data_IF_681948837812
#
_entry.id   IF_681948837812
#
_cell.length_a   1.000
_cell.length_b   1.000
_cell.length_c   1.000
_cell.angle_alpha   90.00
_cell.angle_beta   90.00
_cell.angle_gamma   90.00
#
_symmetry.space_group_name_H-M   'P 1'
#
loop_
_entity.id
_entity.type
_entity.pdbx_description
1 polymer ?
#
# COMPACT_ATOMS: atom_id res chain seq x y z
N UNK A 1 210.25 -44.26 -83.44
CA UNK A 1 211.27 -43.77 -81.92
C UNK A 1 210.30 -42.73 -81.55
N UNK A 2 210.39 -42.34 -80.24
CA UNK A 2 209.46 -41.54 -79.21
C UNK A 2 210.55 -40.22 -79.29
N UNK A 3 209.86 -38.93 -78.56
CA UNK A 3 210.29 -37.98 -79.03
C UNK A 3 210.88 -37.36 -77.37
N UNK A 4 212.18 -37.08 -77.34
CA UNK A 4 212.43 -36.63 -75.97
C UNK A 4 212.24 -35.46 -75.37
N UNK A 5 211.11 -35.57 -74.87
CA UNK A 5 210.63 -34.17 -74.26
C UNK A 5 211.21 -33.37 -73.88
N UNK A 6 212.22 -34.18 -72.73
CA UNK A 6 212.90 -33.55 -71.54
C UNK A 6 214.06 -32.21 -72.33
N UNK A 7 214.70 -32.99 -73.76
CA UNK A 7 215.27 -32.30 -74.18
C UNK A 7 215.02 -31.43 -75.51
N UNK A 8 213.63 -31.04 -75.47
CA UNK A 8 212.68 -30.23 -76.51
C UNK A 8 212.25 -29.08 -75.26
N UNK A 9 211.75 -29.33 -73.81
CA UNK A 9 211.87 -28.07 -72.87
C UNK A 9 213.56 -27.45 -72.69
N UNK A 10 214.64 -28.25 -72.71
CA UNK A 10 215.69 -27.84 -71.88
C UNK A 10 216.30 -26.80 -73.17
N UNK A 11 216.07 -27.08 -74.15
CA UNK A 11 216.26 -26.24 -75.61
C UNK A 11 215.47 -26.30 -76.92
N UNK A 12 214.18 -25.40 -76.67
CA UNK A 12 212.81 -25.12 -77.15
C UNK A 12 213.90 -24.43 -78.60
N UNK A 13 214.54 -23.43 -78.91
CA UNK A 13 214.62 -23.00 -79.86
C UNK A 13 215.90 -23.44 -80.49
N UNK A 14 215.93 -25.16 -80.65
CA UNK A 14 216.83 -25.87 -81.03
C UNK A 14 215.81 -26.53 -82.32
N UNK A 15 216.31 -27.22 -83.64
CA UNK A 15 215.67 -27.99 -83.94
C UNK A 15 215.43 -29.52 -83.80
N UNK A 16 214.13 -29.88 -83.13
CA UNK A 16 214.41 -31.60 -82.70
C UNK A 16 213.75 -32.21 -84.22
N UNK A 17 214.23 -33.19 -84.22
CA UNK A 17 213.60 -34.18 -84.93
C UNK A 17 212.59 -34.96 -84.95
N UNK A 18 211.35 -34.17 -84.72
CA UNK A 18 209.88 -35.22 -84.59
C UNK A 18 209.71 -35.90 -85.76
N UNK A 19 208.98 -37.08 -85.38
CA UNK A 19 208.11 -37.47 -86.42
C UNK A 19 206.67 -37.17 -86.62
N UNK A 20 206.19 -37.34 -87.83
CA UNK A 20 205.38 -36.30 -88.28
C UNK A 20 203.90 -36.73 -88.13
N UNK A 21 204.19 -38.02 -88.06
CA UNK A 21 202.80 -38.99 -87.58
C UNK A 21 202.07 -38.57 -86.13
N UNK A 22 202.76 -38.53 -84.89
CA UNK A 22 202.83 -37.90 -83.91
C UNK A 22 202.37 -36.74 -83.65
N UNK A 23 203.07 -35.56 -84.46
CA UNK A 23 201.94 -34.51 -84.70
C UNK A 23 201.19 -34.15 -85.17
N UNK A 24 200.56 -35.06 -86.32
CA UNK A 24 199.41 -35.31 -87.04
C UNK A 24 198.43 -36.27 -85.74
N UNK A 25 199.03 -36.82 -85.08
CA UNK A 25 198.11 -37.63 -84.18
C UNK A 25 197.87 -36.31 -82.98
N UNK A 26 198.39 -35.44 -82.60
CA UNK A 26 198.19 -34.70 -81.84
C UNK A 26 197.14 -33.75 -82.21
N UNK A 27 197.12 -33.12 -83.22
CA UNK A 27 196.61 -32.38 -83.84
C UNK A 27 195.15 -32.84 -84.34
N UNK A 28 195.49 -33.46 -84.84
CA UNK A 28 194.15 -34.71 -84.75
C UNK A 28 193.03 -34.52 -83.60
N UNK A 29 193.82 -34.82 -82.60
CA UNK A 29 193.28 -34.68 -80.94
C UNK A 29 192.49 -33.61 -80.00
N UNK A 30 193.49 -32.29 -80.51
CA UNK A 30 193.46 -31.12 -80.77
C UNK A 30 192.07 -30.46 -81.22
N UNK A 31 191.99 -30.86 -82.51
CA UNK A 31 190.84 -30.48 -83.66
C UNK A 31 189.76 -31.45 -83.24
N UNK A 32 189.44 -32.50 -82.45
CA UNK A 32 188.50 -33.28 -82.30
C UNK A 32 188.09 -32.58 -80.84
N UNK A 33 189.00 -32.26 -79.38
CA UNK A 33 188.91 -31.32 -78.20
C UNK A 33 188.54 -29.88 -78.84
N UNK A 34 188.63 -29.29 -79.57
CA UNK A 34 188.14 -28.00 -79.51
C UNK A 34 186.60 -27.90 -80.45
N UNK A 35 186.17 -29.27 -81.32
CA UNK A 35 185.05 -29.49 -81.85
C UNK A 35 184.37 -29.27 -80.57
N UNK A 36 184.72 -30.59 -79.82
CA UNK A 36 183.84 -30.83 -78.26
C UNK A 36 184.03 -29.81 -77.38
N UNK A 37 184.13 -28.66 -77.66
CA UNK A 37 184.40 -27.43 -76.67
C UNK A 37 183.66 -26.33 -77.87
N UNK A 38 183.50 -26.62 -79.07
CA UNK A 38 182.78 -25.75 -80.01
C UNK A 38 181.40 -26.32 -79.97
N UNK A 39 181.03 -27.74 -79.71
CA UNK A 39 179.55 -28.42 -79.44
C UNK A 39 179.26 -28.73 -78.17
N UNK A 40 180.23 -28.07 -77.02
CA UNK A 40 179.65 -28.12 -75.45
C UNK A 40 179.13 -26.30 -75.84
N UNK A 41 179.89 -25.21 -76.49
CA UNK A 41 180.00 -24.29 -76.10
C UNK A 41 178.19 -23.86 -76.91
N UNK A 42 178.00 -24.40 -78.26
CA UNK A 42 176.75 -24.31 -78.37
C UNK A 42 175.69 -24.69 -77.68
N UNK A 43 175.82 -26.13 -76.71
CA UNK A 43 174.83 -26.66 -75.88
C UNK A 43 174.60 -25.69 -74.92
N UNK A 44 175.80 -25.05 -73.98
CA UNK A 44 175.63 -24.20 -73.04
C UNK A 44 175.11 -22.78 -73.17
N UNK A 45 175.09 -22.27 -74.51
CA UNK A 45 174.28 -21.24 -75.67
C UNK A 45 173.06 -21.57 -75.33
N UNK A 46 172.17 -22.99 -76.10
CA UNK A 46 170.99 -23.43 -76.06
C UNK A 46 170.53 -23.41 -74.86
N UNK A 47 171.12 -23.83 -73.72
CA UNK A 47 170.43 -23.97 -72.49
C UNK A 47 170.51 -22.76 -71.89
N UNK A 48 171.18 -21.84 -71.94
CA UNK A 48 171.17 -20.05 -71.57
C UNK A 48 170.10 -19.75 -71.76
N UNK A 49 169.97 -19.98 -73.27
CA UNK A 49 168.56 -19.00 -73.82
C UNK A 49 167.53 -20.15 -73.30
N UNK A 50 167.06 -21.19 -73.40
CA UNK A 50 166.33 -21.54 -72.62
C UNK A 50 165.97 -21.22 -71.68
N UNK A 51 166.95 -21.46 -70.20
CA UNK A 51 166.66 -20.60 -69.24
C UNK A 51 166.28 -19.34 -69.01
N UNK A 52 166.70 -18.21 -69.87
CA UNK A 52 166.33 -17.12 -70.17
C UNK A 52 164.97 -17.04 -70.43
N UNK A 53 164.84 -17.66 -71.00
CA UNK A 53 162.86 -18.10 -71.69
C UNK A 53 162.14 -18.83 -70.86
N UNK A 54 162.46 -19.53 -69.74
CA UNK A 54 161.98 -20.05 -68.68
C UNK A 54 161.28 -19.08 -68.29
N UNK A 55 162.96 -18.45 -67.53
CA UNK A 55 162.59 -17.11 -66.76
C UNK A 55 161.60 -15.94 -66.92
N UNK A 56 161.54 -15.40 -67.95
CA UNK A 56 161.23 -14.34 -68.42
C UNK A 56 159.23 -15.04 -68.61
N UNK A 57 159.43 -16.59 -68.79
CA UNK A 57 157.64 -17.18 -68.85
C UNK A 57 156.99 -17.01 -67.34
N UNK A 58 158.20 -17.77 -66.21
CA UNK A 58 157.91 -17.27 -64.95
C UNK A 58 157.63 -16.20 -64.12
N UNK A 59 157.92 -15.37 -64.70
CA UNK A 59 158.12 -13.46 -63.97
C UNK A 59 156.79 -13.17 -64.48
N UNK A 60 156.42 -13.56 -65.62
CA UNK A 60 154.94 -13.13 -66.22
C UNK A 60 154.19 -13.89 -65.88
N UNK A 61 154.28 -15.26 -65.70
CA UNK A 61 153.22 -15.88 -64.88
C UNK A 61 153.19 -15.90 -62.84
N UNK A 62 154.03 -15.21 -63.35
CA UNK A 62 153.71 -14.69 -61.36
C UNK A 62 152.94 -13.67 -61.22
N UNK A 63 153.64 -12.45 -62.19
CA UNK A 63 152.07 -10.67 -62.36
C UNK A 63 151.30 -11.68 -62.65
N UNK A 64 150.96 -12.15 -63.90
CA UNK A 64 149.31 -12.75 -63.66
C UNK A 64 148.42 -13.17 -62.74
N UNK A 65 149.40 -14.18 -61.88
CA UNK A 65 148.91 -14.80 -60.85
C UNK A 65 148.76 -13.68 -59.98
N UNK A 66 149.35 -12.67 -59.52
CA UNK A 66 149.48 -11.79 -58.74
C UNK A 66 148.24 -10.72 -58.95
N UNK A 67 148.27 -10.36 -60.19
CA UNK A 67 146.81 -10.18 -60.62
C UNK A 67 145.61 -10.54 -60.29
N UNK A 68 145.40 -11.63 -60.66
CA UNK A 68 144.09 -12.52 -60.50
C UNK A 68 143.76 -12.47 -58.67
N UNK A 69 145.05 -12.37 -58.07
CA UNK A 69 145.19 -12.61 -56.45
C UNK A 69 144.68 -11.44 -56.07
N UNK A 70 144.67 -10.55 -56.29
CA UNK A 70 144.48 -9.15 -56.10
C UNK A 70 142.65 -8.51 -56.90
N UNK A 71 142.66 -9.24 -57.96
CA UNK A 71 141.06 -9.18 -58.64
C UNK A 71 140.19 -10.07 -58.12
N UNK A 72 140.30 -11.01 -57.34
CA UNK A 72 139.67 -12.11 -56.55
C UNK A 72 139.40 -11.42 -55.08
N UNK A 73 140.41 -10.26 -54.51
CA UNK A 73 140.56 -10.17 -53.19
C UNK A 73 139.61 -9.11 -53.19
N UNK A 74 139.81 -8.20 -54.43
CA UNK A 74 138.71 -6.97 -54.14
C UNK A 74 137.21 -7.44 -54.58
N UNK A 75 136.92 -8.59 -55.16
CA UNK A 75 135.87 -9.40 -55.01
C UNK A 75 135.45 -9.78 -54.16
N UNK A 76 136.47 -10.51 -52.95
CA UNK A 76 135.67 -11.00 -51.99
C UNK A 76 135.18 -9.89 -51.01
N UNK A 77 136.03 -8.84 -50.76
CA UNK A 77 135.57 -7.20 -50.22
C UNK A 77 134.13 -6.95 -50.48
N UNK A 78 134.13 -6.74 -51.86
CA UNK A 78 132.49 -6.37 -52.52
C UNK A 78 131.90 -6.92 -52.01
N UNK A 79 131.62 -8.72 -51.65
CA UNK A 79 130.53 -9.37 -51.69
C UNK A 79 130.67 -9.37 -50.16
N UNK A 80 131.55 -9.04 -49.43
CA UNK A 80 131.57 -8.63 -47.63
C UNK A 80 130.74 -7.93 -47.20
N UNK A 81 130.78 -6.54 -48.43
CA UNK A 81 130.67 -5.55 -48.09
C UNK A 81 128.69 -5.46 -48.68
N UNK A 82 128.46 -6.47 -49.43
CA UNK A 82 127.27 -7.44 -49.78
C UNK A 82 126.25 -7.94 -49.22
N UNK A 83 127.06 -8.99 -48.33
CA UNK A 83 126.89 -9.73 -47.40
C UNK A 83 126.37 -8.90 -45.67
N UNK A 84 127.21 -7.54 -45.48
CA UNK A 84 126.72 -7.02 -44.14
C UNK A 84 125.73 -6.00 -44.20
N UNK A 85 125.31 -5.41 -45.68
CA UNK A 85 124.43 -4.99 -46.22
C UNK A 85 122.60 -5.77 -45.62
N UNK A 86 122.98 -6.69 -46.76
CA UNK A 86 122.23 -8.24 -46.64
C UNK A 86 121.70 -8.49 -44.92
N UNK A 87 122.88 -8.77 -43.91
CA UNK A 87 122.34 -8.47 -42.63
C UNK A 87 121.89 -7.57 -41.98
N UNK A 88 122.40 -6.52 -42.40
CA UNK A 88 121.48 -4.93 -41.80
C UNK A 88 120.08 -5.09 -42.26
N UNK A 89 119.82 -5.17 -43.46
CA UNK A 89 118.17 -5.38 -43.71
C UNK A 89 117.44 -6.51 -43.45
N UNK A 90 118.00 -7.32 -43.42
CA UNK A 90 117.45 -8.72 -42.48
C UNK A 90 117.21 -8.45 -40.85
N UNK A 91 117.74 -7.76 -40.32
CA UNK A 91 117.76 -7.52 -39.26
C UNK A 91 116.54 -6.27 -38.95
N UNK A 92 116.55 -5.50 -39.74
CA UNK A 92 115.50 -4.44 -39.59
C UNK A 92 114.17 -4.46 -40.13
N UNK A 93 114.25 -5.61 -40.95
CA UNK A 93 113.18 -6.45 -41.84
C UNK A 93 112.60 -7.09 -40.39
N UNK A 94 113.26 -7.89 -39.65
CA UNK A 94 113.32 -8.78 -38.05
C UNK A 94 112.42 -7.79 -37.12
N UNK A 95 112.99 -6.72 -37.12
CA UNK A 95 112.54 -5.26 -35.73
C UNK A 95 111.05 -4.95 -36.73
N UNK A 96 111.01 -4.79 -37.62
CA UNK A 96 109.75 -4.80 -38.15
C UNK A 96 108.72 -5.83 -37.97
N UNK A 97 108.35 -6.56 -38.59
CA UNK A 97 107.68 -8.04 -37.87
C UNK A 97 107.49 -7.99 -36.67
N UNK A 98 108.23 -8.31 -36.22
CA UNK A 98 108.32 -8.56 -33.93
C UNK A 98 107.32 -6.98 -33.75
N UNK A 99 107.42 -5.61 -34.41
CA UNK A 99 106.55 -4.65 -33.99
C UNK A 99 105.18 -5.38 -34.51
N UNK A 100 105.01 -5.55 -35.75
CA UNK A 100 103.47 -5.64 -36.74
C UNK A 100 102.78 -6.63 -35.52
N UNK A 101 103.98 -7.54 -35.39
CA UNK A 101 103.11 -9.37 -34.64
C UNK A 101 102.47 -8.67 -33.46
N UNK A 102 103.25 -7.46 -32.63
CA UNK A 102 103.04 -7.44 -31.17
C UNK A 102 101.69 -5.87 -31.46
N UNK A 103 101.76 -5.67 -32.66
CA UNK A 103 100.21 -4.57 -33.08
C UNK A 103 99.27 -5.43 -33.22
N UNK A 104 99.62 -6.59 -33.73
CA UNK A 104 98.20 -7.62 -34.23
C UNK A 104 97.69 -8.58 -32.68
N UNK A 105 99.10 -8.25 -31.80
CA UNK A 105 98.37 -8.86 -30.43
C UNK A 105 97.37 -8.02 -29.36
N UNK A 106 97.42 -6.52 -29.39
CA UNK A 106 97.39 -5.56 -29.16
C UNK A 106 95.91 -5.46 -29.71
N UNK A 107 95.41 -5.04 -31.20
CA UNK A 107 94.55 -5.26 -31.66
C UNK A 107 93.50 -6.36 -31.65
N UNK A 108 94.05 -7.45 -31.57
CA UNK A 108 93.26 -8.97 -31.15
C UNK A 108 92.33 -8.98 -29.72
N UNK A 109 93.16 -8.12 -28.77
CA UNK A 109 93.19 -8.10 -27.21
C UNK A 109 92.27 -6.61 -27.15
N UNK A 110 92.16 -6.06 -27.78
CA UNK A 110 91.20 -4.87 -27.99
C UNK A 110 90.21 -5.48 -28.35
N UNK A 111 90.06 -5.47 -29.94
CA UNK A 111 88.78 -6.26 -30.35
C UNK A 111 87.97 -7.35 -29.27
N UNK A 112 88.51 -8.32 -28.66
CA UNK A 112 87.87 -9.23 -27.75
C UNK A 112 87.55 -8.27 -26.71
N UNK A 113 88.34 -7.17 -25.70
CA UNK A 113 87.77 -6.50 -25.18
C UNK A 113 86.18 -5.93 -25.42
N UNK A 114 86.34 -5.22 -26.39
CA UNK A 114 85.04 -4.29 -27.01
C UNK A 114 83.85 -5.13 -27.20
N UNK A 115 84.45 -6.31 -27.81
CA UNK A 115 82.96 -7.11 -27.97
C UNK A 115 82.31 -8.11 -26.98
N UNK A 116 83.18 -8.35 -25.76
CA UNK A 116 82.87 -8.39 -24.50
C UNK A 116 81.95 -7.24 -23.86
N UNK A 117 82.26 -6.00 -23.89
CA UNK A 117 81.50 -5.03 -23.71
C UNK A 117 80.20 -4.72 -24.26
N UNK A 118 80.33 -5.19 -25.74
CA UNK A 118 79.10 -4.95 -26.56
C UNK A 118 78.42 -5.63 -26.29
N UNK A 119 78.55 -7.30 -25.98
CA UNK A 119 77.93 -8.21 -25.33
C UNK A 119 76.78 -8.05 -24.26
N UNK A 120 77.97 -7.17 -23.46
CA UNK A 120 77.10 -7.21 -21.72
C UNK A 120 76.20 -5.96 -21.93
N UNK A 121 76.06 -4.98 -22.62
CA UNK A 121 75.39 -3.81 -23.28
C UNK A 121 74.31 -4.68 -23.91
N UNK A 122 73.97 -5.39 -24.58
CA UNK A 122 73.33 -5.94 -25.88
C UNK A 122 71.76 -7.27 -24.63
N UNK A 123 72.71 -7.61 -23.86
CA UNK A 123 72.56 -8.49 -23.06
C UNK A 123 71.49 -7.56 -21.85
N UNK A 124 72.14 -6.34 -21.07
CA UNK A 124 71.90 -6.08 -20.63
C UNK A 124 70.45 -4.85 -21.08
N UNK A 125 70.50 -4.49 -22.36
CA UNK A 125 69.38 -3.66 -23.05
C UNK A 125 68.00 -4.78 -23.68
N UNK A 126 68.30 -6.62 -23.07
CA UNK A 126 67.25 -6.84 -24.06
C UNK A 126 66.72 -7.45 -22.48
N UNK A 127 67.27 -7.53 -21.12
CA UNK A 127 66.81 -7.55 -19.80
C UNK A 127 66.22 -6.44 -19.73
N UNK A 128 66.52 -5.28 -20.34
CA UNK A 128 65.71 -4.12 -19.86
C UNK A 128 63.93 -4.03 -20.43
N UNK A 129 64.35 -4.20 -22.31
CA UNK A 129 62.99 -4.53 -23.16
C UNK A 129 62.42 -5.61 -22.70
N UNK A 130 62.63 -6.83 -21.65
CA UNK A 130 61.53 -7.72 -21.30
C UNK A 130 60.98 -7.00 -19.85
N UNK A 131 61.67 -6.26 -19.25
CA UNK A 131 60.80 -6.04 -18.35
C UNK A 131 59.66 -4.65 -18.68
N UNK A 132 60.20 -4.09 -19.06
CA UNK A 132 59.54 -3.08 -20.35
C UNK A 132 58.08 -4.20 -20.89
N UNK A 133 58.23 -4.87 -21.45
CA UNK A 133 57.39 -5.40 -22.11
C UNK A 133 56.14 -5.90 -21.33
N UNK A 134 56.93 -6.73 -19.60
CA UNK A 134 55.92 -7.23 -18.73
C UNK A 134 55.22 -6.08 -18.08
N UNK A 135 55.79 -4.77 -18.01
CA UNK A 135 55.54 -3.80 -17.40
C UNK A 135 53.73 -3.10 -18.37
N UNK A 136 54.31 -3.16 -19.21
CA UNK A 136 53.51 -2.99 -21.09
C UNK A 136 52.08 -3.74 -20.71
N UNK A 137 52.45 -4.94 -20.19
CA UNK A 137 51.54 -6.11 -20.32
C UNK A 137 50.64 -6.09 -19.10
N UNK A 138 51.50 -6.23 -18.18
CA UNK A 138 50.73 -5.86 -17.08
C UNK A 138 49.61 -4.44 -16.64
N UNK A 139 49.97 -3.61 -17.11
CA UNK A 139 49.12 -2.21 -17.65
C UNK A 139 47.51 -2.18 -18.67
N UNK A 140 48.22 -3.15 -19.57
CA UNK A 140 47.03 -3.42 -20.16
C UNK A 140 46.13 -4.12 -19.75
N UNK A 141 46.44 -4.84 -19.14
CA UNK A 141 45.85 -5.92 -18.26
C UNK A 141 44.34 -5.16 -17.23
N UNK A 142 45.46 -4.06 -16.61
CA UNK A 142 44.85 -3.01 -15.48
C UNK A 142 43.50 -2.50 -16.61
N UNK A 143 43.80 -1.43 -17.62
CA UNK A 143 43.29 -0.52 -18.14
C UNK A 143 41.99 -1.95 -18.73
N UNK A 144 42.34 -2.55 -19.16
CA UNK A 144 40.72 -4.26 -19.49
C UNK A 144 39.79 -3.91 -17.98
N UNK A 145 40.60 -4.61 -17.35
CA UNK A 145 40.13 -4.37 -16.20
C UNK A 145 39.12 -2.63 -15.24
N UNK A 146 39.20 -1.98 -15.63
CA UNK A 146 38.98 -0.43 -15.61
C UNK A 146 38.23 -0.18 -16.49
N UNK A 147 38.15 -0.71 -17.97
CA UNK A 147 36.61 -0.52 -18.83
C UNK A 147 35.88 -1.77 -18.66
N UNK A 148 36.41 -2.67 -17.86
CA UNK A 148 34.99 -3.45 -17.84
C UNK A 148 34.05 -2.61 -16.49
N UNK A 149 34.86 -2.40 -15.09
CA UNK A 149 34.30 -1.85 -14.07
C UNK A 149 33.63 -0.01 -14.72
N UNK A 150 34.14 0.30 -15.43
CA UNK A 150 33.28 1.49 -15.91
C UNK A 150 32.44 0.85 -17.02
N UNK A 151 32.24 0.30 -17.49
CA UNK A 151 30.90 -0.30 -18.22
C UNK A 151 29.86 -0.85 -17.31
N UNK A 152 30.47 -1.60 -15.94
CA UNK A 152 29.56 -1.97 -15.35
C UNK A 152 28.78 -1.14 -14.50
N UNK A 153 29.75 -0.20 -14.24
CA UNK A 153 29.10 0.94 -13.11
C UNK A 153 28.07 2.35 -14.13
N UNK A 154 28.41 2.29 -15.92
CA UNK A 154 27.60 3.07 -16.80
C UNK A 154 26.13 2.09 -16.84
N UNK A 155 25.90 0.60 -16.83
CA UNK A 155 24.63 -0.23 -16.58
C UNK A 155 23.62 0.20 -15.42
N UNK A 156 24.74 0.65 -14.17
CA UNK A 156 24.07 0.64 -13.00
C UNK A 156 23.59 1.93 -13.16
N UNK A 157 24.18 2.63 -13.23
CA UNK A 157 23.79 4.30 -13.49
C UNK A 157 22.44 4.25 -14.44
N UNK A 158 22.27 3.37 -15.70
CA UNK A 158 21.44 3.00 -15.76
C UNK A 158 20.12 2.57 -15.64
N UNK A 159 20.08 1.98 -14.67
CA UNK A 159 19.55 1.27 -14.03
C UNK A 159 18.78 2.05 -12.74
N UNK A 160 19.54 2.73 -12.01
CA UNK A 160 18.93 3.86 -11.35
C UNK A 160 18.02 4.41 -11.83
N UNK A 161 18.85 5.30 -13.02
CA UNK A 161 17.51 6.20 -13.85
C UNK A 161 16.12 5.85 -14.16
N UNK A 162 16.55 4.20 -14.74
CA UNK A 162 14.80 3.61 -14.83
C UNK A 162 14.06 4.35 -13.58
N UNK A 163 15.25 3.49 -12.54
CA UNK A 163 14.24 3.13 -11.03
C UNK A 163 13.37 4.99 -10.45
N UNK A 164 14.49 5.96 -10.94
CA UNK A 164 13.89 7.11 -10.70
C UNK A 164 12.57 7.72 -11.86
N UNK A 165 12.67 7.25 -13.10
CA UNK A 165 11.60 7.91 -13.50
C UNK A 165 10.45 6.51 -13.49
N UNK A 166 10.71 5.64 -12.84
CA UNK A 166 9.41 4.62 -12.33
C UNK A 166 8.61 5.60 -11.28
N UNK A 167 9.85 5.97 -10.59
CA UNK A 167 9.01 6.47 -8.71
C UNK A 167 8.51 8.04 -9.64
N UNK A 168 9.53 8.86 -10.37
CA UNK A 168 8.61 9.80 -10.32
C UNK A 168 7.17 9.70 -11.30
N UNK A 169 7.11 8.31 -12.23
CA UNK A 169 5.81 8.36 -12.92
C UNK A 169 4.63 7.97 -11.35
N UNK A 170 4.99 7.17 -10.09
CA UNK A 170 4.59 6.67 -9.49
C UNK A 170 4.20 8.02 -8.42
N UNK A 171 5.09 8.93 -8.36
CA UNK A 171 4.52 10.16 -7.49
C UNK A 171 3.44 11.13 -8.64
N UNK A 172 3.57 11.17 -9.52
CA UNK A 172 2.48 11.84 -10.64
C UNK A 172 1.05 11.63 -10.30
N UNK A 173 1.28 9.94 -10.44
CA UNK A 173 -0.30 9.20 -9.87
C UNK A 173 -0.85 9.49 -8.95
N UNK A 174 0.16 9.41 -7.60
CA UNK A 174 -0.26 9.66 -6.07
C UNK A 174 -0.50 11.59 -5.88
N UNK A 175 -0.39 12.40 -7.33
CA UNK A 175 -0.87 13.71 -6.87
C UNK A 175 -1.85 13.44 -7.85
N UNK A 176 -2.56 12.87 -8.77
CA UNK A 176 -3.56 12.73 -9.60
C UNK A 176 -4.85 12.05 -8.78
N UNK A 177 -4.22 11.15 -7.65
CA UNK A 177 -4.88 10.75 -6.39
C UNK A 177 -5.42 12.17 -5.92
N UNK A 178 -4.86 12.43 -5.48
CA UNK A 178 -4.28 13.50 -4.75
C UNK A 178 -5.74 14.52 -4.51
N UNK A 179 -5.54 15.50 -6.08
CA UNK A 179 -6.93 15.90 -6.83
C UNK A 179 -7.98 15.33 -6.71
N UNK A 180 -8.16 14.07 -6.98
CA UNK A 180 -9.49 13.48 -7.08
C UNK A 180 -9.96 13.40 -5.48
N UNK A 181 -9.09 13.02 -4.25
CA UNK A 181 -9.92 13.31 -3.26
C UNK A 181 -10.10 14.92 -2.90
N UNK A 182 -9.63 15.72 -3.14
CA UNK A 182 -10.08 16.99 -3.33
C UNK A 182 -11.19 17.21 -3.88
N UNK A 183 -11.46 17.01 -5.04
CA UNK A 183 -12.98 17.16 -5.78
C UNK A 183 -13.65 16.75 -5.68
N UNK A 184 -13.68 14.64 -3.95
CA UNK A 184 -14.17 14.30 -3.90
C UNK A 184 -15.12 15.22 -2.89
N UNK A 185 -13.95 15.50 -2.20
CA UNK A 185 -14.15 16.58 -0.69
C UNK A 185 -15.16 17.58 -0.59
N UNK A 186 -14.89 18.31 -2.01
CA UNK A 186 -15.96 19.29 -2.56
C UNK A 186 -17.07 18.86 -2.47
N UNK A 187 -17.57 18.32 -3.16
CA UNK A 187 -18.49 17.39 -3.65
C UNK A 187 -19.61 16.89 -2.38
N UNK A 188 -18.69 16.32 -1.07
CA UNK A 188 -19.34 15.56 -0.10
C UNK A 188 -19.81 16.98 1.01
N UNK A 189 -18.88 18.30 0.69
CA UNK A 189 -19.59 19.50 1.42
C UNK A 189 -20.35 19.83 1.00
N UNK A 190 -20.57 20.23 -0.47
CA UNK A 190 -21.71 20.55 -1.29
C UNK A 190 -23.16 19.76 -1.37
N UNK A 191 -22.63 18.51 -0.99
CA UNK A 191 -23.82 17.47 -0.68
C UNK A 191 -24.36 17.57 0.56
N UNK A 192 -23.42 18.09 1.85
CA UNK A 192 -23.76 18.39 3.08
C UNK A 192 -24.75 19.51 3.43
N UNK A 193 -24.07 20.54 2.65
CA UNK A 193 -24.93 21.95 2.66
C UNK A 193 -26.47 21.60 2.69
N UNK A 194 -26.69 21.19 1.07
CA UNK A 194 -28.06 20.61 0.37
C UNK A 194 -28.39 20.34 1.51
N UNK A 195 -28.09 18.83 2.04
CA UNK A 195 -29.05 18.14 2.97
C UNK A 195 -29.07 19.08 3.71
N UNK A 196 -28.27 19.87 4.40
CA UNK A 196 -28.54 20.71 5.74
C UNK A 196 -29.55 21.58 5.03
N UNK A 197 -29.61 22.11 4.22
CA UNK A 197 -30.51 23.50 3.14
C UNK A 197 -32.38 22.41 3.76
N UNK A 198 -31.99 21.36 3.11
CA UNK A 198 -33.50 20.66 3.12
C UNK A 198 -33.79 20.26 4.39
N UNK A 199 -32.91 20.22 5.87
CA UNK A 199 -33.43 20.08 6.76
C UNK A 199 -33.87 21.60 7.18
N UNK A 200 -33.12 22.62 7.17
CA UNK A 200 -34.07 23.86 7.19
C UNK A 200 -35.70 23.62 6.66
N UNK A 201 -35.53 23.82 5.64
CA UNK A 201 -36.50 24.08 4.90
C UNK A 201 -37.89 23.67 5.18
N UNK A 202 -37.70 22.22 5.20
CA UNK A 202 -38.83 21.19 6.00
C UNK A 202 -39.14 21.37 7.61
N UNK A 203 -37.54 22.04 8.48
CA UNK A 203 -38.29 22.33 9.91
C UNK A 203 -39.14 23.48 9.81
N UNK A 204 -39.08 24.25 8.89
CA UNK A 204 -39.65 25.54 8.66
C UNK A 204 -40.89 25.46 7.66
N UNK A 205 -41.20 24.87 7.20
CA UNK A 205 -42.46 23.81 6.72
C UNK A 205 -43.28 22.83 7.80
N UNK A 206 -42.80 22.32 8.34
CA UNK A 206 -43.56 21.58 9.95
C UNK A 206 -43.77 22.47 10.74
N UNK A 207 -43.32 23.53 11.05
CA UNK A 207 -43.38 25.04 12.03
C UNK A 207 -44.74 25.17 11.54
N UNK A 208 -44.81 26.30 9.95
CA UNK A 208 -45.83 26.71 9.41
C UNK A 208 -46.75 25.63 9.33
N UNK A 209 -46.97 24.43 9.05
CA UNK A 209 -48.05 23.56 9.16
C UNK A 209 -48.79 23.51 10.32
N UNK A 210 -47.98 23.45 11.92
CA UNK A 210 -48.44 23.48 13.13
C UNK A 210 -49.01 24.63 13.48
N UNK A 211 -48.48 25.61 12.92
CA UNK A 211 -49.45 27.02 13.41
C UNK A 211 -50.34 27.37 12.42
N UNK A 212 -50.56 26.51 11.19
CA UNK A 212 -51.62 27.16 10.70
C UNK A 212 -52.30 25.57 11.00
N UNK A 213 -52.54 24.42 11.18
CA UNK A 213 -53.44 23.69 12.26
C UNK A 213 -54.10 23.88 13.45
N UNK A 214 -52.91 24.98 14.02
CA UNK A 214 -53.75 25.28 15.45
C UNK A 214 -54.13 26.27 15.34
N UNK A 215 -54.08 27.67 14.76
CA UNK A 215 -55.27 28.20 14.08
C UNK A 215 -56.02 28.07 13.41
N UNK A 216 -56.75 26.62 12.98
CA UNK A 216 -57.71 26.49 12.19
C UNK A 216 -58.08 25.36 13.50
N UNK A 217 -57.42 25.12 14.35
CA UNK A 217 -58.04 24.46 15.24
C UNK A 217 -59.09 25.54 16.49
N UNK A 218 -58.03 26.46 16.45
CA UNK A 218 -58.83 28.02 17.34
C UNK A 218 -59.75 28.27 16.66
N UNK A 219 -59.73 28.50 15.14
CA UNK A 219 -61.37 29.34 14.60
C UNK A 219 -62.40 28.28 15.08
N UNK A 220 -62.33 26.75 14.87
CA UNK A 220 -63.10 25.67 14.65
C UNK A 220 -63.77 25.75 16.17
N UNK A 221 -62.85 26.05 16.80
CA UNK A 221 -63.59 25.90 18.98
C UNK A 221 -63.91 27.34 19.10
N UNK A 222 -63.98 28.63 18.57
CA UNK A 222 -64.33 29.65 18.78
C UNK A 222 -66.16 29.77 17.61
N UNK A 223 -65.76 29.02 16.95
CA UNK A 223 -67.33 28.48 15.95
C UNK A 223 -68.15 27.86 16.77
N UNK A 224 -67.62 26.70 17.60
CA UNK A 224 -68.23 25.45 18.17
C UNK A 224 -68.89 26.39 19.38
N UNK A 225 -67.98 27.41 19.97
CA UNK A 225 -68.57 28.00 21.08
C UNK A 225 -69.56 29.00 20.83
N UNK A 226 -69.63 29.81 19.73
CA UNK A 226 -71.16 30.48 18.82
C UNK A 226 -72.15 29.91 18.59
N UNK A 227 -71.87 29.11 18.36
CA UNK A 227 -73.11 27.23 18.23
C UNK A 227 -73.56 27.17 19.88
N UNK A 228 -72.73 27.40 20.49
CA UNK A 228 -72.99 26.41 22.20
C UNK A 228 -73.73 27.60 22.86
N UNK A 229 -73.28 28.82 22.60
CA UNK A 229 -74.40 30.20 23.30
C UNK A 229 -75.16 30.47 22.56
N UNK A 230 -75.40 30.53 21.23
CA UNK A 230 -76.79 30.51 20.46
C UNK A 230 -77.87 29.50 20.90
N UNK A 231 -77.27 27.73 20.63
CA UNK A 231 -78.00 26.56 21.30
C UNK A 231 -78.65 27.10 22.51
N UNK A 232 -77.71 27.80 23.35
CA UNK A 232 -78.29 27.62 24.75
C UNK A 232 -79.27 28.85 24.76
N UNK A 233 -79.14 30.12 23.98
CA UNK A 233 -80.04 31.14 24.32
C UNK A 233 -81.31 30.82 23.32
N UNK A 234 -81.28 30.06 22.55
CA UNK A 234 -82.40 29.67 21.54
C UNK A 234 -83.30 28.58 22.26
N UNK A 235 -82.41 27.44 23.81
CA UNK A 235 -82.82 26.89 24.48
C UNK A 235 -84.03 27.77 25.61
N UNK A 236 -83.17 28.57 26.03
CA UNK A 236 -83.23 29.38 27.40
C UNK A 236 -85.14 30.09 26.98
N UNK A 237 -84.70 30.87 25.39
CA UNK A 237 -86.20 31.62 24.78
C UNK A 237 -87.08 30.54 24.80
N UNK A 238 -86.80 28.65 23.96
CA UNK A 238 -87.99 28.30 24.46
C UNK A 238 -88.24 27.46 25.53
N UNK A 239 -87.50 27.30 26.54
CA UNK A 239 -87.62 27.04 27.85
C UNK A 239 -88.88 28.54 28.97
N UNK A 240 -88.49 29.74 28.61
CA UNK A 240 -89.36 31.13 28.83
C UNK A 240 -90.79 30.92 27.95
N UNK A 241 -90.72 30.57 26.84
CA UNK A 241 -92.15 30.12 25.94
C UNK A 241 -92.92 29.32 26.66
N UNK A 242 -92.08 27.91 26.93
CA UNK A 242 -92.67 26.78 27.88
C UNK A 242 -93.18 27.02 29.65
N UNK A 243 -92.89 28.07 30.11
CA UNK A 243 -93.01 28.36 31.14
C UNK A 243 -94.37 28.90 30.99
N UNK A 244 -94.19 30.47 30.33
CA UNK A 244 -95.58 31.33 29.79
C UNK A 244 -96.90 30.52 29.28
N UNK A 245 -96.51 29.46 28.17
CA UNK A 245 -97.70 28.65 27.99
C UNK A 245 -98.16 27.66 29.09
N UNK A 246 -97.67 26.98 30.05
CA UNK A 246 -97.54 26.47 31.19
C UNK A 246 -98.55 27.37 31.92
N UNK A 247 -97.90 28.64 32.26
CA UNK A 247 -98.43 29.56 33.03
C UNK A 247 -100.26 29.87 32.42
N UNK A 248 -100.19 29.98 31.19
CA UNK A 248 -101.30 30.47 30.23
C UNK A 248 -102.13 28.93 30.48
N UNK A 249 -101.82 27.73 30.16
CA UNK A 249 -102.55 26.82 30.56
C UNK A 249 -103.14 26.47 31.78
N UNK A 250 -102.33 27.13 32.63
CA UNK A 250 -103.01 27.16 34.49
C UNK A 250 -103.86 28.17 34.55
N UNK A 251 -103.75 29.16 33.67
CA UNK A 251 -104.74 30.24 33.80
C UNK A 251 -106.60 29.78 33.13
N UNK A 252 -106.11 29.24 32.13
CA UNK A 252 -107.56 28.53 31.19
C UNK A 252 -107.58 27.70 32.22
N UNK A 253 -107.27 26.69 32.83
CA UNK A 253 -107.67 25.41 33.59
C UNK A 253 -108.41 26.05 34.76
N UNK A 254 -107.68 27.17 35.46
CA UNK A 254 -108.70 28.19 36.60
C UNK A 254 -109.87 28.60 35.83
N UNK A 255 -109.99 29.35 35.05
CA UNK A 255 -111.10 30.03 34.42
C UNK A 255 -111.89 28.98 33.73
N UNK A 256 -111.94 27.66 33.34
CA UNK A 256 -112.89 26.23 33.14
C UNK A 256 -112.94 25.68 34.59
N UNK A 257 -112.39 25.51 35.58
CA UNK A 257 -112.67 25.07 36.87
C UNK A 257 -113.90 26.12 37.40
N UNK A 258 -113.70 27.27 36.96
CA UNK A 258 -114.91 28.59 37.49
C UNK A 258 -115.93 28.48 36.46
N UNK A 259 -115.68 28.34 35.57
CA UNK A 259 -117.25 28.10 34.45
C UNK A 259 -117.76 26.48 34.80
N UNK A 260 -116.57 25.56 34.93
CA UNK A 260 -117.67 24.39 35.69
C UNK A 260 -117.94 24.41 36.70
N UNK A 261 -118.08 25.04 37.82
CA UNK A 261 -118.62 25.71 39.08
C UNK A 261 -119.74 26.07 39.32
N UNK A 262 -119.63 27.22 38.11
CA UNK A 262 -120.71 28.16 38.10
C UNK A 262 -122.26 27.43 37.10
N UNK A 263 -121.28 26.73 36.18
CA UNK A 263 -122.74 25.82 34.95
C UNK A 263 -123.30 24.73 36.08
N UNK A 264 -122.22 24.13 37.15
CA UNK A 264 -122.89 23.21 37.71
C UNK A 264 -123.81 24.05 38.76
N UNK A 265 -123.56 24.87 39.49
CA UNK A 265 -124.60 26.03 40.47
C UNK A 265 -125.94 26.64 39.37
N UNK A 266 -125.87 26.38 38.33
CA UNK A 266 -127.12 27.19 37.10
C UNK A 266 -127.61 25.63 37.13
N UNK A 267 -126.90 24.44 37.17
CA UNK A 267 -127.58 22.82 37.08
C UNK A 267 -128.48 22.70 38.18
N UNK A 268 -128.15 23.03 39.22
CA UNK A 268 -128.25 22.61 40.53
C UNK A 268 -129.82 23.56 40.92
N UNK A 269 -129.83 25.06 39.99
CA UNK A 269 -130.92 25.92 40.49
C UNK A 269 -132.17 26.02 39.18
N UNK A 270 -131.63 25.16 38.15
CA UNK A 270 -132.88 24.93 37.52
C UNK A 270 -133.19 23.29 37.82
N UNK A 271 -132.46 22.72 38.64
CA UNK A 271 -132.95 21.05 39.08
C UNK A 271 -134.02 21.30 40.00
N UNK A 272 -133.78 22.95 40.77
CA UNK A 272 -134.72 22.92 41.90
C UNK A 272 -136.14 23.70 41.69
N UNK A 273 -136.38 24.33 40.47
CA UNK A 273 -136.99 25.59 39.58
C UNK A 273 -137.87 23.96 39.13
N UNK A 274 -137.55 23.03 38.51
CA UNK A 274 -138.30 22.15 37.66
C UNK A 274 -138.83 21.09 39.08
N UNK A 275 -139.01 21.18 39.82
CA UNK A 275 -139.45 20.11 41.12
C UNK A 275 -140.61 21.28 41.95
N UNK A 276 -140.44 22.60 41.91
CA UNK A 276 -140.93 23.37 42.30
C UNK A 276 -142.20 23.63 41.65
N UNK A 277 -141.74 23.26 40.19
CA UNK A 277 -142.80 23.37 39.18
C UNK A 277 -143.58 22.42 39.45
N UNK A 278 -143.32 21.36 39.49
CA UNK A 278 -144.03 20.15 39.30
C UNK A 278 -144.66 19.27 40.51
N UNK A 279 -144.71 20.43 41.89
CA UNK A 279 -145.26 20.41 42.77
C UNK A 279 -146.46 21.27 42.94
N UNK A 280 -146.47 22.21 42.46
CA UNK A 280 -148.00 23.03 41.61
C UNK A 280 -148.73 22.51 41.13
N UNK A 281 -148.52 21.91 39.90
CA UNK A 281 -149.13 20.88 39.21
C UNK A 281 -149.82 19.94 39.23
N UNK A 282 -149.34 19.24 40.72
CA UNK A 282 -149.51 18.47 41.70
C UNK A 282 -151.16 19.16 42.45
N UNK A 283 -150.94 20.20 42.83
CA UNK A 283 -151.81 20.49 43.71
C UNK A 283 -153.24 21.20 43.08
N UNK A 284 -153.20 21.57 42.10
CA UNK A 284 -153.99 22.08 41.51
C UNK A 284 -155.10 21.06 41.26
N UNK A 285 -154.62 19.66 40.33
CA UNK A 285 -155.25 18.52 40.12
C UNK A 285 -156.44 18.00 41.21
N UNK A 286 -155.85 17.80 42.38
CA UNK A 286 -156.83 17.50 43.88
C UNK A 286 -157.51 18.37 43.81
N UNK A 287 -157.72 19.88 43.86
CA UNK A 287 -158.44 20.70 43.78
C UNK A 287 -160.31 20.60 42.85
N UNK A 288 -159.98 20.15 42.21
CA UNK A 288 -160.98 19.55 41.17
C UNK A 288 -161.85 18.68 41.89
N UNK A 289 -161.30 17.35 42.06
CA UNK A 289 -161.51 16.08 42.80
C UNK A 289 -162.42 16.38 43.53
N UNK A 290 -162.11 17.02 44.78
CA UNK A 290 -162.37 17.54 45.99
C UNK A 290 -164.01 18.43 45.98
N UNK A 291 -164.44 18.90 45.07
CA UNK A 291 -165.22 19.82 44.95
C UNK A 291 -166.76 18.78 43.90
N UNK A 292 -166.21 17.68 43.46
CA UNK A 292 -167.67 16.75 42.65
C UNK A 292 -168.05 16.00 44.02
N UNK A 293 -166.85 15.37 44.88
CA UNK A 293 -167.03 14.59 46.30
C UNK A 293 -167.96 15.23 47.01
N UNK A 294 -168.18 16.53 47.30
CA UNK A 294 -168.83 17.62 48.52
C UNK A 294 -170.43 17.22 48.02
N UNK A 295 -170.77 16.89 46.22
CA UNK A 295 -172.18 16.56 46.12
C UNK A 295 -172.81 15.62 46.91
N UNK A 296 -172.18 14.23 47.59
CA UNK A 296 -172.43 13.26 47.82
C UNK A 296 -172.24 12.72 49.17
N UNK A 297 -171.85 13.22 49.75
CA UNK A 297 -171.52 13.02 51.18
C UNK A 297 -172.21 13.60 52.62
N UNK A 298 -173.63 13.53 52.92
CA UNK A 298 -174.22 14.18 54.04
C UNK A 298 -174.67 12.12 54.66
N UNK A 299 -174.94 12.75 55.29
CA UNK A 299 -175.33 11.53 56.55
C UNK A 299 -174.25 10.41 57.11
N UNK A 300 -174.26 9.87 58.11
CA UNK A 300 -173.71 9.24 58.94
C UNK A 300 -172.04 9.46 59.81
N UNK A 301 -172.00 9.24 60.85
CA UNK A 301 -170.81 9.59 61.98
C UNK A 301 -170.53 7.70 62.52
N UNK A 302 -169.22 7.65 63.30
CA UNK A 302 -168.45 8.47 63.48
C UNK A 302 -166.74 7.02 64.10
N UNK A 303 -165.87 7.79 64.71
CA UNK A 303 -164.79 7.22 65.00
C UNK A 303 -163.26 7.22 64.33
N UNK A 304 -162.01 7.33 64.30
CA UNK A 304 -161.01 7.26 65.79
C UNK A 304 -159.88 6.12 65.66
N UNK A 305 -158.78 6.84 65.68
CA UNK A 305 -157.78 7.40 66.32
C UNK A 305 -156.35 7.01 66.01
N UNK A 306 -155.38 8.64 66.39
CA UNK A 306 -154.16 8.08 66.70
C UNK A 306 -152.31 7.74 65.83
N UNK A 307 -151.25 8.75 65.72
CA UNK A 307 -150.33 8.25 65.94
C UNK A 307 -149.08 8.10 65.27
N UNK A 308 -147.44 8.37 65.52
CA UNK A 308 -146.43 9.07 64.64
C UNK A 308 -145.00 8.31 64.67
N UNK A 309 -144.22 9.30 64.09
CA UNK A 309 -142.93 9.94 63.75
C UNK A 309 -141.68 8.70 63.86
N UNK A 310 -140.53 9.41 64.26
CA UNK A 310 -139.31 9.51 64.28
C UNK A 310 -138.07 8.50 62.77
N UNK A 311 -136.86 8.81 62.66
CA UNK A 311 -135.87 10.24 62.89
C UNK A 311 -134.61 9.63 62.05
N UNK A 312 -133.20 9.62 62.67
CA UNK A 312 -132.38 10.20 61.01
C UNK A 312 -130.75 9.27 61.31
N UNK A 313 -129.66 9.34 60.62
CA UNK A 313 -128.66 10.14 60.86
C UNK A 313 -127.35 9.34 60.16
N UNK A 314 -126.30 10.02 59.67
CA UNK A 314 -124.57 9.48 59.89
C UNK A 314 -123.39 9.34 58.43
N UNK A 315 -122.45 9.81 58.83
CA UNK A 315 -121.37 9.63 58.21
C UNK A 315 -119.85 8.41 58.47
N UNK A 316 -118.80 8.75 57.84
CA UNK A 316 -117.62 8.06 57.97
C UNK A 316 -116.31 8.44 57.05
N UNK A 317 -115.59 8.28 56.57
CA UNK A 317 -113.98 8.32 55.73
C UNK A 317 -112.59 7.26 56.17
N UNK A 318 -111.77 7.78 55.24
CA UNK A 318 -110.45 7.46 55.47
C UNK A 318 -109.54 6.56 54.53
N UNK A 319 -108.23 6.76 54.79
CA UNK A 319 -106.92 5.53 54.58
C UNK A 319 -105.93 6.12 52.80
N UNK A 320 -104.88 5.12 53.55
CA UNK A 320 -103.33 5.32 52.47
C UNK A 320 -102.75 3.51 52.07
N UNK A 321 -101.87 3.47 51.20
CA UNK A 321 -100.93 2.74 51.22
C UNK A 321 -99.93 2.76 50.16
N UNK A 322 -98.73 2.72 49.97
CA UNK A 322 -97.54 1.80 50.08
C UNK A 322 -97.21 1.10 49.07
N UNK A 323 -96.21 0.27 48.37
CA UNK A 323 -94.32 1.17 48.72
C UNK A 323 -93.81 -0.13 47.87
N UNK A 324 -92.11 0.19 47.69
CA UNK A 324 -91.53 -0.47 46.67
C UNK A 324 -90.86 -1.37 47.51
N UNK A 325 -89.84 -2.68 47.01
CA UNK A 325 -89.01 -3.40 47.61
C UNK A 325 -87.48 -3.06 47.08
N UNK A 326 -86.19 -3.04 47.78
CA UNK A 326 -84.91 -2.95 46.82
C UNK A 326 -84.40 -4.69 46.66
N UNK A 327 -83.58 -4.94 45.24
CA UNK A 327 -82.66 -5.44 45.72
C UNK A 327 -80.89 -5.96 45.67
N UNK A 328 -80.71 -6.69 46.40
CA UNK A 328 -79.19 -6.35 46.89
C UNK A 328 -77.93 -6.64 46.23
N UNK A 329 -76.41 -5.94 45.78
CA UNK A 329 -75.94 -5.89 45.35
C UNK A 329 -74.62 -6.78 45.26
N UNK A 330 -74.13 -8.20 44.47
CA UNK A 330 -73.12 -9.33 43.82
C UNK A 330 -71.77 -8.32 43.73
N UNK A 331 -70.88 -9.11 44.78
CA UNK A 331 -69.73 -8.42 44.46
C UNK A 331 -68.62 -9.81 44.33
N UNK A 332 -67.89 -9.85 43.45
CA UNK A 332 -67.27 -11.55 43.33
C UNK A 332 -66.01 -10.68 43.12
N UNK A 333 -64.72 -11.20 43.51
CA UNK A 333 -62.91 -10.76 43.85
C UNK A 333 -62.41 -12.30 42.94
N UNK A 334 -61.48 -11.77 42.03
CA UNK A 334 -60.87 -12.98 41.31
C UNK A 334 -59.73 -12.66 42.46
N UNK A 335 -59.06 -14.12 42.81
CA UNK A 335 -58.13 -14.56 43.40
C UNK A 335 -56.65 -15.03 42.59
N UNK A 336 -56.97 -14.93 41.47
CA UNK A 336 -55.31 -15.28 40.49
C UNK A 336 -55.82 -16.55 39.88
N UNK A 337 -57.00 -17.01 40.23
CA UNK A 337 -57.29 -18.58 39.71
C UNK A 337 -58.85 -18.85 39.58
N UNK A 338 -59.24 -18.00 40.68
CA UNK A 338 -61.01 -18.17 40.02
C UNK A 338 -62.08 -16.94 41.03
N UNK A 339 -63.14 -16.61 40.80
CA UNK A 339 -64.05 -15.80 41.50
C UNK A 339 -64.41 -15.56 42.83
N UNK A 340 -64.74 -15.31 43.96
CA UNK A 340 -65.01 -15.80 45.25
C UNK A 340 -65.82 -14.60 45.55
N UNK A 341 -66.73 -15.06 46.19
CA UNK A 341 -68.03 -13.24 46.86
C UNK A 341 -67.16 -12.78 47.63
N UNK A 342 -67.39 -11.73 47.60
CA UNK A 342 -67.17 -11.27 49.29
C UNK A 342 -68.29 -9.87 49.47
N UNK A 343 -68.18 -9.63 50.56
CA UNK A 343 -69.52 -8.90 51.38
C UNK A 343 -68.84 -7.42 50.83
N UNK A 344 -67.78 -6.40 50.65
CA UNK A 344 -67.47 -5.35 50.42
C UNK A 344 -66.34 -5.23 48.87
N UNK A 345 -66.61 -4.03 47.98
CA UNK A 345 -65.88 -4.22 47.16
C UNK A 345 -64.42 -3.83 47.34
N UNK A 346 -63.05 -4.01 46.92
CA UNK A 346 -61.24 -3.92 47.39
C UNK A 346 -60.99 -3.33 46.31
N UNK A 347 -60.75 -1.96 46.29
CA UNK A 347 -60.33 -1.46 45.07
C UNK A 347 -58.47 -1.75 44.73
N UNK A 348 -58.06 -2.58 45.11
CA UNK A 348 -56.79 -3.36 44.75
C UNK A 348 -56.77 -4.41 44.45
N UNK A 349 -57.98 -4.69 43.64
CA UNK A 349 -57.86 -6.17 43.70
C UNK A 349 -58.95 -5.86 41.75
N UNK A 350 -58.96 -7.35 41.12
CA UNK A 350 -60.01 -7.56 40.10
C UNK A 350 -61.41 -7.56 40.40
N UNK A 351 -62.36 -6.98 40.41
CA UNK A 351 -63.37 -7.02 40.41
C UNK A 351 -64.35 -7.34 39.93
N UNK A 352 -65.55 -8.59 39.93
CA UNK A 352 -66.66 -8.75 38.94
C UNK A 352 -68.32 -8.42 40.22
N UNK A 353 -68.54 -7.39 39.34
CA UNK A 353 -70.01 -7.23 40.51
C UNK A 353 -71.16 -7.46 40.03
N UNK A 354 -72.50 -8.06 39.88
CA UNK A 354 -73.95 -7.72 39.73
C UNK A 354 -73.97 -6.54 39.72
N UNK A 355 -74.55 -5.51 38.58
CA UNK A 355 -75.06 -4.23 38.97
C UNK A 355 -76.94 -4.73 38.66
N UNK A 356 -77.97 -4.70 39.47
CA UNK A 356 -78.79 -4.65 39.58
C UNK A 356 -79.81 -3.78 38.71
N UNK A 357 -79.49 -2.50 38.17
CA UNK A 357 -80.14 -1.54 37.86
C UNK A 357 -79.89 -1.67 36.43
N UNK A 358 -78.82 -1.59 35.76
CA UNK A 358 -77.88 -2.02 34.66
C UNK A 358 -78.30 -3.37 34.38
N UNK A 359 -78.93 -4.25 34.84
CA UNK A 359 -79.29 -5.63 34.54
C UNK A 359 -77.55 -6.01 33.31
N UNK A 360 -76.31 -5.95 34.16
CA UNK A 360 -75.07 -5.87 33.56
C UNK A 360 -74.00 -6.55 34.52
N UNK A 361 -72.95 -7.27 34.40
CA UNK A 361 -72.43 -8.10 34.82
C UNK A 361 -70.87 -6.42 34.64
N UNK A 362 -70.00 -5.88 35.79
CA UNK A 362 -69.36 -4.87 35.73
C UNK A 362 -67.88 -5.93 36.32
N UNK A 363 -67.03 -5.82 35.64
CA UNK A 363 -65.47 -6.52 35.93
C UNK A 363 -64.74 -5.05 35.78
N UNK A 364 -64.03 -5.12 36.92
CA UNK A 364 -62.66 -4.03 36.97
C UNK A 364 -61.76 -4.23 37.64
N UNK A 365 -60.50 -3.69 37.62
CA UNK A 365 -59.24 -4.26 37.65
C UNK A 365 -58.43 -3.17 38.92
N UNK A 366 -57.52 -2.98 39.85
CA UNK A 366 -56.67 -2.29 40.06
C UNK A 366 -55.57 -2.29 38.72
N UNK A 367 -55.50 -0.84 38.71
CA UNK A 367 -53.85 -0.64 37.67
C UNK A 367 -53.09 -1.34 37.96
N UNK A 368 -52.70 -1.73 39.79
CA UNK A 368 -51.73 -2.97 39.55
C UNK A 368 -51.70 -4.26 39.13
N UNK A 369 -53.20 -4.85 38.32
CA UNK A 369 -53.12 -6.11 38.08
C UNK A 369 -52.40 -6.64 37.03
N UNK A 370 -51.98 -7.69 36.65
CA UNK A 370 -51.13 -7.90 35.23
C UNK A 370 -51.95 -8.32 34.09
N UNK A 371 -51.21 -8.39 33.34
CA UNK A 371 -51.93 -8.12 32.27
C UNK A 371 -52.06 -10.07 32.10
N UNK A 372 -51.75 -11.25 32.61
CA UNK A 372 -52.18 -12.47 32.83
C UNK A 372 -53.61 -12.88 33.22
N UNK A 373 -53.80 -11.63 34.79
CA UNK A 373 -54.85 -12.14 35.93
C UNK A 373 -55.88 -11.47 34.97
N UNK A 374 -55.68 -10.33 34.44
CA UNK A 374 -56.72 -9.27 33.75
C UNK A 374 -57.35 -10.47 32.61
N UNK A 375 -56.68 -10.85 32.01
CA UNK A 375 -57.03 -11.67 30.84
C UNK A 375 -57.91 -13.16 31.11
N UNK A 376 -57.17 -13.95 32.80
CA UNK A 376 -57.69 -14.93 32.82
C UNK A 376 -59.10 -14.53 33.49
N UNK A 377 -58.87 -13.90 34.58
CA UNK A 377 -60.47 -12.79 34.92
C UNK A 377 -61.98 -12.56 34.08
N UNK A 378 -61.01 -11.55 33.11
CA UNK A 378 -61.94 -11.87 32.07
C UNK A 378 -62.49 -12.89 31.17
N UNK A 379 -61.69 -13.88 30.91
CA UNK A 379 -62.20 -15.31 30.30
C UNK A 379 -63.28 -15.63 31.12
N UNK A 380 -62.75 -15.77 32.64
CA UNK A 380 -63.69 -16.17 33.35
C UNK A 380 -65.17 -15.46 34.01
N UNK A 381 -64.93 -14.24 33.90
CA UNK A 381 -66.01 -13.15 33.51
C UNK A 381 -67.26 -13.48 32.54
N UNK A 382 -66.77 -13.72 31.74
CA UNK A 382 -67.44 -14.06 30.16
C UNK A 382 -68.43 -15.12 30.60
N UNK A 383 -67.50 -16.39 31.02
CA UNK A 383 -68.51 -18.07 31.06
C UNK A 383 -69.15 -17.40 32.63
N UNK A 384 -69.11 -16.57 33.50
CA UNK A 384 -70.13 -16.45 34.21
C UNK A 384 -71.73 -15.49 33.69
N UNK A 385 -70.82 -14.39 33.16
CA UNK A 385 -71.77 -13.71 32.22
C UNK A 385 -73.27 -14.55 31.37
N UNK A 386 -72.65 -15.73 31.11
CA UNK A 386 -73.29 -16.69 30.01
C UNK A 386 -73.66 -17.73 30.88
N UNK A 387 -73.90 -18.17 31.55
CA UNK A 387 -73.59 -19.19 33.11
C UNK A 387 -74.33 -18.93 34.15
N UNK A 388 -74.27 -17.65 34.77
CA UNK A 388 -74.74 -17.20 35.89
C UNK A 388 -74.04 -17.74 37.22
N UNK A 389 -73.76 -16.64 38.03
CA UNK A 389 -72.89 -17.09 39.36
C UNK A 389 -73.70 -17.97 40.04
N UNK A 390 -73.25 -19.21 40.91
CA UNK A 390 -73.81 -20.00 41.44
C UNK A 390 -73.42 -19.58 42.98
N UNK A 391 -74.94 -19.03 43.95
CA UNK A 391 -74.61 -18.76 45.09
C UNK A 391 -76.20 -20.23 46.31
N UNK A 392 -75.43 -20.98 46.72
CA UNK A 392 -75.99 -21.97 47.08
C UNK A 392 -76.87 -22.80 46.22
N UNK A 393 -78.04 -23.40 45.77
CA UNK A 393 -78.49 -23.53 44.79
C UNK A 393 -78.97 -22.93 43.55
N UNK A 394 -79.19 -21.64 43.75
CA UNK A 394 -79.55 -20.48 42.96
C UNK A 394 -78.22 -19.73 42.21
N UNK A 395 -78.52 -19.52 40.55
CA UNK A 395 -77.70 -18.54 39.80
C UNK A 395 -78.39 -17.15 39.43
N UNK A 396 -77.33 -16.07 39.66
CA UNK A 396 -77.55 -14.94 39.84
C UNK A 396 -76.70 -14.59 38.38
N UNK A 397 -77.56 -13.19 37.80
CA UNK A 397 -77.02 -13.16 36.43
C UNK A 397 -76.52 -13.80 35.39
N UNK A 398 -77.25 -15.22 35.14
CA UNK A 398 -77.80 -15.43 34.03
C UNK A 398 -78.14 -15.11 32.81
N UNK A 399 -77.21 -14.95 31.40
CA UNK A 399 -77.11 -14.64 30.83
C UNK A 399 -76.89 -12.75 30.01
N UNK A 400 -76.41 -11.80 31.27
CA UNK A 400 -76.38 -11.26 31.35
C UNK A 400 -75.47 -10.26 30.51
N UNK A 401 -75.01 -9.01 29.64
CA UNK A 401 -73.58 -8.66 29.06
C UNK A 401 -72.54 -8.10 30.17
N UNK A 402 -71.92 -8.72 29.68
CA UNK A 402 -70.41 -8.08 30.42
C UNK A 402 -69.59 -7.00 29.34
N UNK A 403 -70.00 -5.74 30.89
CA UNK A 403 -69.35 -4.49 30.66
C UNK A 403 -67.63 -4.39 31.53
N UNK A 404 -66.58 -3.96 31.03
CA UNK A 404 -65.38 -3.70 30.98
C UNK A 404 -64.91 -2.62 31.43
N UNK A 405 -64.48 -2.43 32.89
CA UNK A 405 -64.38 -1.00 33.79
C UNK A 405 -63.01 -0.96 33.59
N UNK A 406 -62.52 -0.95 33.00
CA UNK A 406 -60.71 -0.20 32.97
C UNK A 406 -59.86 0.19 31.84
N UNK A 407 -58.65 0.58 31.86
CA UNK A 407 -57.79 0.44 30.35
C UNK A 407 -57.61 -0.59 30.21
N UNK A 408 -57.60 -1.10 28.95
CA UNK A 408 -56.71 -2.22 28.43
C UNK A 408 -54.83 -2.33 28.32
N UNK A 409 -54.92 -0.78 28.39
CA UNK A 409 -53.26 -0.33 28.24
C UNK A 409 -52.82 -0.52 29.94
N UNK A 410 -51.70 -1.27 30.26
CA UNK A 410 -50.96 -1.82 31.23
C UNK A 410 -50.33 0.04 31.58
N UNK A 411 -49.50 0.47 32.45
CA UNK A 411 -48.58 0.83 32.64
C UNK A 411 -47.16 0.80 32.29
N UNK A 412 -46.74 1.57 31.69
CA UNK A 412 -45.51 1.43 30.49
C UNK A 412 -44.59 0.47 31.97
N UNK A 413 -44.22 0.55 32.84
CA UNK A 413 -43.24 0.05 33.88
C UNK A 413 -43.17 -0.91 34.26
N UNK A 414 -44.35 -1.91 33.58
CA UNK A 414 -44.85 -3.41 33.63
C UNK A 414 -44.30 -4.48 31.78
N UNK A 415 -44.02 -3.39 30.58
CA UNK A 415 -44.39 -3.74 29.50
C UNK A 415 -42.80 -4.03 28.98
N UNK A 416 -41.70 -4.09 29.72
CA UNK A 416 -40.00 -4.23 29.10
C UNK A 416 -39.34 -4.51 30.17
N UNK A 417 -39.20 -5.84 30.24
CA UNK A 417 -38.00 -6.56 30.71
C UNK A 417 -37.39 -7.42 29.57
N UNK A 418 -36.10 -7.20 29.22
CA UNK A 418 -34.95 -7.35 28.52
C UNK A 418 -35.12 -8.26 27.28
N UNK A 419 -35.07 -8.08 26.11
CA UNK A 419 -34.69 -8.65 24.66
C UNK A 419 -33.39 -8.12 23.98
N UNK A 420 -32.27 -7.92 24.22
CA UNK A 420 -31.74 -7.48 22.72
C UNK A 420 -31.61 -8.37 21.58
N UNK A 421 -31.75 -7.87 20.66
CA UNK A 421 -31.49 -8.78 19.60
C UNK A 421 -30.93 -7.49 18.23
N UNK A 422 -29.81 -7.71 17.23
CA UNK A 422 -29.02 -7.11 16.69
C UNK A 422 -27.92 -5.38 17.06
N UNK A 423 -27.39 -5.64 17.33
CA UNK A 423 -25.94 -4.96 16.59
C UNK A 423 -25.52 -6.31 15.52
#
# INVERSE_FOLDING_TARGET
MSIDWAKVIEKPDKEHKVVGSYLLSTRQKIEAQEKTIEDLNGSIAEITHQLKKSKEILETTIEQQKQITNDLKDQIVAKDGEINKLNGDISNLNGQFEALKNQIIDLNSTMASSNQELQSVLDGQTGEIEQLNQIISQKDQEIQNLNSNLSDLKNHITQKDNQINDLQSQLNLLGEFQQNIQSLNIQLEEKNAEISKIYEDHTSELAELKENANAEVNSIKAEINSIREKNLNELNDLNNQLMAANDEKNKILEEIKIKFEQEKSEISEKMKQEVEQQVNDIEQNYLEEINELKMKIQELTPKIVEKPSVEPANAVASFLKKAEPEISKIILRFDGKEFIQQTTFNEDSINLVLNPDAQRWQLSWAVTSTLIDRKTAERQARSIAKSGYAIGAERYGLGLELELIGSQTIPEALTRDQHSYNE
#
